data_IF_838571893779
#
_entry.id   IF_838571893779
#
_cell.length_a   1.000
_cell.length_b   1.000
_cell.length_c   1.000
_cell.angle_alpha   90.00
_cell.angle_beta   90.00
_cell.angle_gamma   90.00
#
_symmetry.space_group_name_H-M   'P 1'
#
loop_
_entity.id
_entity.type
_entity.pdbx_description
1 polymer ?
#
# COMPACT_ATOMS: atom_id res chain seq x y z
N UNK A 1 26.47 -2.25 -14.16
CA UNK A 1 25.12 -2.21 -14.29
C UNK A 1 24.85 -1.69 -16.01
N UNK A 2 24.29 -2.96 -16.34
CA UNK A 2 24.60 -2.47 -17.80
C UNK A 2 23.42 -1.40 -18.74
N UNK A 3 24.19 -0.88 -19.72
CA UNK A 3 23.25 0.21 -19.97
C UNK A 3 21.84 -0.25 -20.60
N UNK A 4 21.36 -1.26 -20.95
CA UNK A 4 20.26 -2.21 -21.03
C UNK A 4 19.49 -2.25 -19.62
N UNK A 5 19.69 -2.15 -18.81
CA UNK A 5 19.09 -2.41 -17.26
C UNK A 5 18.58 -1.25 -16.99
N UNK A 6 19.51 -0.08 -17.08
CA UNK A 6 18.84 1.89 -17.43
C UNK A 6 17.60 1.93 -17.77
N UNK A 7 17.88 1.47 -19.19
CA UNK A 7 16.63 1.64 -20.45
C UNK A 7 15.68 0.70 -20.52
N UNK A 8 15.32 -0.24 -19.22
CA UNK A 8 14.69 -1.03 -18.93
C UNK A 8 13.60 -0.46 -18.07
N UNK A 9 14.78 0.00 -17.17
CA UNK A 9 13.95 0.49 -15.82
C UNK A 9 13.26 2.03 -16.14
N UNK A 10 13.97 2.87 -17.06
CA UNK A 10 13.33 4.22 -17.08
C UNK A 10 11.63 3.63 -18.05
N UNK A 11 11.61 2.92 -19.25
CA UNK A 11 10.58 2.23 -20.00
C UNK A 11 9.64 1.92 -18.99
N UNK A 12 10.14 1.15 -18.07
CA UNK A 12 9.10 0.89 -16.75
C UNK A 12 8.54 2.05 -16.28
N UNK A 13 9.13 2.89 -15.82
CA UNK A 13 8.36 4.06 -15.17
C UNK A 13 8.07 4.83 -15.74
N UNK A 14 8.09 5.32 -17.30
CA UNK A 14 7.48 5.38 -18.00
C UNK A 14 5.48 4.96 -18.44
N UNK A 15 6.18 3.48 -18.28
CA UNK A 15 4.77 2.60 -18.96
C UNK A 15 4.05 2.77 -17.24
N UNK A 16 4.44 3.19 -15.96
CA UNK A 16 3.95 2.97 -14.84
C UNK A 16 2.89 4.30 -14.64
N UNK A 17 3.60 5.58 -15.17
CA UNK A 17 2.97 6.66 -15.41
C UNK A 17 1.95 6.87 -16.64
N UNK A 18 1.74 5.63 -17.55
CA UNK A 18 0.78 6.40 -18.36
C UNK A 18 -0.67 6.60 -17.46
N UNK A 19 -1.25 7.00 -18.31
CA UNK A 19 -2.69 7.67 -17.64
C UNK A 19 -3.80 6.08 -17.07
N UNK A 20 -3.38 5.16 -18.13
CA UNK A 20 -4.08 4.18 -17.89
C UNK A 20 -3.68 3.43 -16.60
N UNK A 21 -2.34 3.51 -16.04
CA UNK A 21 -2.33 2.53 -15.37
C UNK A 21 -1.77 3.27 -14.00
N UNK A 22 -1.91 4.75 -14.04
CA UNK A 22 -2.24 5.59 -13.07
C UNK A 22 -3.75 5.53 -12.47
N UNK A 23 -5.06 5.52 -13.06
CA UNK A 23 -6.51 5.25 -12.81
C UNK A 23 -6.35 4.01 -12.08
N UNK A 24 -5.30 2.64 -13.07
CA UNK A 24 -6.10 1.44 -12.18
C UNK A 24 -5.11 1.19 -10.76
N UNK A 25 -4.04 2.33 -10.52
CA UNK A 25 -3.06 2.36 -9.51
C UNK A 25 -4.35 2.70 -8.01
N UNK A 26 -4.69 3.75 -8.64
CA UNK A 26 -5.99 4.62 -7.59
C UNK A 26 -7.03 3.76 -7.68
N UNK A 27 -7.12 2.83 -8.61
CA UNK A 27 -8.42 2.31 -8.24
C UNK A 27 -8.24 1.19 -7.26
N UNK A 28 -6.89 0.37 -7.45
CA UNK A 28 -6.11 -0.93 -6.73
C UNK A 28 -6.21 -0.57 -5.48
N UNK A 29 -5.88 0.65 -4.81
CA UNK A 29 -5.39 1.58 -3.69
C UNK A 29 -6.42 2.07 -2.81
N UNK A 30 -7.54 2.25 -4.17
CA UNK A 30 -9.41 2.56 -2.91
C UNK A 30 -9.66 1.57 -2.52
N UNK A 31 -9.68 0.49 -3.36
CA UNK A 31 -10.32 -0.81 -2.78
C UNK A 31 -9.29 -1.76 -1.94
N UNK A 32 -8.22 -1.81 -1.94
CA UNK A 32 -7.04 -2.25 -1.22
C UNK A 32 -7.56 -1.18 0.63
N UNK A 33 -7.61 -0.09 0.52
CA UNK A 33 -7.98 0.61 1.52
C UNK A 33 -9.30 0.36 2.18
N UNK A 34 -10.36 0.13 0.95
CA UNK A 34 -11.36 -0.49 1.89
C UNK A 34 -11.33 -1.82 2.59
N UNK A 35 -10.63 -3.07 1.96
CA UNK A 35 -10.50 -4.52 2.33
C UNK A 35 -9.87 -4.38 3.44
N UNK A 36 -8.68 -3.85 3.62
CA UNK A 36 -7.92 -3.16 4.32
C UNK A 36 -8.18 -2.80 5.73
N UNK A 37 -9.65 -1.84 5.62
CA UNK A 37 -10.26 -1.58 7.29
C UNK A 37 -11.00 -2.63 7.18
N UNK A 38 -11.50 -3.80 6.99
CA UNK A 38 -12.50 -5.02 7.09
C UNK A 38 -11.73 -5.33 8.19
N UNK A 39 -11.38 -5.69 9.50
CA UNK A 39 -10.86 -6.80 10.56
C UNK A 39 -11.43 -8.01 9.95
N UNK A 40 -10.04 -8.63 10.24
CA UNK A 40 -9.76 -10.32 9.86
C UNK A 40 -9.64 -9.92 8.36
N UNK A 41 -9.17 -9.44 7.53
CA UNK A 41 -8.82 -9.88 6.46
C UNK A 41 -7.31 -8.79 6.38
N UNK A 42 -6.49 -10.21 5.66
CA UNK A 42 -5.36 -9.84 5.61
C UNK A 42 -5.19 -8.96 4.46
N UNK A 43 -4.28 -8.23 4.11
CA UNK A 43 -3.35 -7.84 2.72
C UNK A 43 -3.29 -8.72 1.58
N UNK A 44 -2.50 -10.03 1.84
CA UNK A 44 -2.78 -11.20 1.25
C UNK A 44 -3.90 -11.86 0.60
N UNK A 45 -4.70 -12.03 1.70
CA UNK A 45 -6.42 -12.35 1.39
C UNK A 45 -7.02 -11.33 0.20
N UNK A 46 -6.94 -9.68 0.48
CA UNK A 46 -6.86 -8.88 -0.38
C UNK A 46 -6.49 -9.02 -2.04
N UNK A 47 -5.74 -9.33 -1.75
CA UNK A 47 -4.89 -9.56 -3.28
C UNK A 47 -5.32 -10.85 -3.74
N UNK A 48 -5.62 -12.25 -3.24
CA UNK A 48 -5.91 -13.18 -3.60
C UNK A 48 -7.30 -12.94 -3.81
N UNK A 49 -8.05 -12.41 -3.85
CA UNK A 49 -9.63 -12.54 -3.70
C UNK A 49 -9.53 -11.34 -4.77
N UNK A 50 -9.30 -10.74 -5.20
CA UNK A 50 -9.06 -9.50 -6.60
C UNK A 50 -8.32 -10.20 -7.36
N UNK A 51 -7.21 -11.07 -7.61
CA UNK A 51 -6.70 -11.78 -8.26
C UNK A 51 -7.44 -11.68 -9.75
N UNK A 52 -8.37 -12.55 -9.77
CA UNK A 52 -9.02 -13.05 -10.71
C UNK A 52 -9.83 -11.75 -11.83
N UNK A 53 -9.65 -10.39 -10.52
CA UNK A 53 -10.24 -9.38 -11.49
C UNK A 53 -9.01 -8.71 -12.25
N UNK A 54 -7.96 -9.21 -12.18
CA UNK A 54 -6.52 -8.44 -12.89
C UNK A 54 -6.89 -9.47 -14.35
N UNK A 55 -7.55 -10.42 -14.67
CA UNK A 55 -7.47 -11.83 -15.45
C UNK A 55 -7.98 -10.95 -16.83
N UNK A 56 -6.71 -10.93 -17.97
CA UNK A 56 -7.61 -10.02 -18.82
C UNK A 56 -7.05 -8.98 -19.08
N UNK A 57 -6.37 -8.34 -17.86
CA UNK A 57 -5.42 -6.85 -18.65
C UNK A 57 -4.45 -7.33 -18.85
N UNK A 58 -3.62 -6.31 -19.45
CA UNK A 58 -1.90 -6.35 -20.00
C UNK A 58 -1.11 -6.53 -18.92
N UNK A 59 -0.33 -7.56 -18.50
CA UNK A 59 0.30 -8.22 -17.42
C UNK A 59 0.87 -6.81 -16.21
N UNK A 60 1.58 -5.84 -16.60
CA UNK A 60 1.93 -4.80 -16.31
C UNK A 60 0.76 -3.91 -15.44
N UNK A 61 -0.11 -3.56 -15.85
CA UNK A 61 -1.90 -3.24 -15.52
C UNK A 61 -2.06 -4.06 -14.50
N UNK A 62 -2.12 -5.09 -14.36
CA UNK A 62 -2.76 -6.25 -13.30
C UNK A 62 -1.59 -5.91 -12.19
N UNK A 63 -0.61 -5.88 -12.78
CA UNK A 63 0.72 -6.10 -11.41
C UNK A 63 0.79 -4.54 -10.61
N UNK A 64 0.68 -3.72 -11.24
CA UNK A 64 0.32 -1.95 -10.89
C UNK A 64 -1.14 -2.30 -10.00
N UNK A 65 -2.05 -2.66 -10.04
CA UNK A 65 -3.39 -2.75 -9.65
C UNK A 65 -3.38 -3.51 -8.41
N UNK A 66 -2.37 -4.88 -9.12
CA UNK A 66 -2.52 -5.99 -7.61
C UNK A 66 -1.85 -5.08 -6.18
N UNK A 67 -0.50 -4.46 -7.04
CA UNK A 67 0.90 -3.80 -5.90
C UNK A 67 -0.22 -2.35 -5.06
N UNK A 68 -1.00 -1.38 -6.08
CA UNK A 68 -2.08 -0.83 -5.19
C UNK A 68 -2.95 -1.53 -3.92
N UNK A 69 -3.77 -2.57 -4.12
CA UNK A 69 -4.53 -3.49 -3.74
C UNK A 69 -3.71 -3.80 -2.23
N UNK A 70 -2.63 -4.42 -2.28
CA UNK A 70 -1.49 -4.56 -1.44
C UNK A 70 -1.07 -3.24 -0.28
N UNK A 71 -0.45 -2.16 -0.76
CA UNK A 71 -0.59 -1.08 -0.26
C UNK A 71 -1.61 -0.52 0.71
N UNK A 72 -2.86 -0.57 -0.50
CA UNK A 72 -3.62 0.18 0.32
C UNK A 72 -4.44 -0.70 1.40
N UNK A 73 -4.22 -1.63 1.32
CA UNK A 73 -4.97 -3.17 2.71
C UNK A 73 -3.66 -3.01 3.55
N UNK A 74 -2.67 -2.74 3.79
CA UNK A 74 -1.79 -2.37 4.20
C UNK A 74 -1.87 -1.43 5.14
N UNK A 75 -2.36 -0.32 4.58
CA UNK A 75 -2.74 1.08 4.98
C UNK A 75 -4.05 1.46 5.39
N UNK A 76 -5.04 0.47 5.20
CA UNK A 76 -6.26 0.58 5.50
C UNK A 76 -6.49 -0.30 6.90
N UNK A 77 -5.64 -1.27 6.87
CA UNK A 77 -5.45 -1.65 8.73
C UNK A 77 -5.06 -0.75 9.47
N UNK A 78 -4.25 0.28 9.21
CA UNK A 78 -3.37 1.33 10.26
C UNK A 78 -5.00 1.87 10.53
N UNK A 79 -5.88 2.63 9.52
CA UNK A 79 -6.79 3.17 9.94
C UNK A 79 -7.78 3.01 10.80
N UNK A 80 -8.35 1.41 10.69
CA UNK A 80 -9.04 0.77 11.87
C UNK A 80 -8.38 0.95 12.97
N UNK A 81 -7.25 0.53 12.86
CA UNK A 81 -6.64 0.17 14.01
C UNK A 81 -6.78 1.71 14.91
N UNK A 82 -6.15 2.71 14.26
CA UNK A 82 -6.62 4.14 14.92
C UNK A 82 -7.64 4.67 15.20
N UNK A 83 -8.75 4.36 14.44
CA UNK A 83 -10.06 4.69 14.99
C UNK A 83 -10.38 3.72 15.91
N UNK A 84 -10.43 2.83 15.49
CA UNK A 84 -11.46 1.65 16.51
C UNK A 84 -10.76 0.50 17.35
N UNK A 85 -9.10 0.47 17.67
CA UNK A 85 -8.72 -0.27 18.44
C UNK A 85 -8.27 -1.52 17.90
N UNK A 86 -9.07 -2.04 16.47
CA UNK A 86 -9.04 -3.34 15.70
C UNK A 86 -8.00 -3.25 14.35
N UNK A 87 -6.51 -3.94 15.21
CA UNK A 87 -6.05 -3.57 13.47
C UNK A 87 -6.77 -4.76 12.76
N UNK A 88 -6.42 -3.90 11.79
CA UNK A 88 -6.88 -5.20 10.63
C UNK A 88 -5.82 -5.66 9.86
N UNK A 89 -4.28 -5.57 9.97
CA UNK A 89 -3.23 -6.57 9.55
C UNK A 89 -2.63 -5.86 10.96
N UNK A 90 -1.89 -7.18 10.99
CA UNK A 90 -0.91 -7.83 12.04
C UNK A 90 0.29 -6.52 12.20
N UNK A 91 0.56 -6.33 10.80
CA UNK A 91 1.67 -5.09 10.75
C UNK A 91 1.08 -3.54 11.32
N UNK A 92 -0.43 -3.76 11.34
CA UNK A 92 -1.13 -2.13 12.43
C UNK A 92 -0.94 -2.36 13.76
N UNK A 93 -1.12 -3.47 14.18
CA UNK A 93 -1.31 -3.65 16.22
C UNK A 93 -0.49 -2.56 16.59
N UNK A 94 0.95 -2.23 16.50
CA UNK A 94 1.68 -1.25 16.94
C UNK A 94 1.11 -0.17 16.87
N UNK A 95 0.56 -0.04 15.76
CA UNK A 95 -0.41 1.57 15.54
C UNK A 95 -1.52 1.78 16.24
N UNK A 96 -2.40 0.77 16.81
CA UNK A 96 -3.12 0.63 17.62
C UNK A 96 -2.90 0.98 18.92
N UNK A 97 -2.08 0.95 19.65
CA UNK A 97 -1.60 1.26 20.80
C UNK A 97 -1.48 2.88 21.14
N UNK A 98 -0.56 3.43 20.35
CA UNK A 98 -0.34 4.92 20.35
C UNK A 98 -1.87 6.10 19.47
N UNK A 99 -2.20 5.02 18.60
CA UNK A 99 -2.87 5.97 17.36
C UNK A 99 -4.20 5.98 18.02
N UNK A 100 -4.92 5.13 18.90
CA UNK A 100 -6.23 4.89 19.55
C UNK A 100 -6.18 6.01 20.40
N UNK A 101 -5.00 5.83 21.70
CA UNK A 101 -4.91 7.27 22.51
C UNK A 101 -4.96 8.45 21.84
N UNK A 102 -4.54 8.92 20.72
CA UNK A 102 -4.49 10.01 20.22
C UNK A 102 -6.41 10.12 19.41
N UNK A 103 -6.84 9.28 18.93
CA UNK A 103 -8.26 9.35 18.91
C UNK A 103 -9.11 9.61 20.03
N UNK A 104 -9.11 8.50 21.22
CA UNK A 104 -9.84 9.44 22.59
C UNK A 104 -9.44 10.69 22.93
N UNK A 105 -8.29 11.46 22.48
CA UNK A 105 -7.96 12.66 22.60
C UNK A 105 -9.23 13.79 21.54
N UNK A 106 -9.39 13.30 20.98
CA UNK A 106 -10.27 13.73 19.64
C UNK A 106 -9.15 14.13 18.22
N UNK A 107 -8.28 13.75 18.36
CA UNK A 107 -7.04 13.93 17.34
C UNK A 107 -6.37 12.74 16.57
N UNK A 108 -7.71 12.50 15.98
CA UNK A 108 -7.51 10.81 15.15
C UNK A 108 -7.46 11.47 13.71
N UNK A 109 -7.26 13.42 13.29
CA UNK A 109 -6.80 13.14 12.08
C UNK A 109 -5.57 13.69 12.01
N UNK A 110 -4.82 13.57 12.77
CA UNK A 110 -3.31 13.73 13.17
C UNK A 110 -2.38 12.43 13.62
N UNK A 111 -3.28 11.65 13.82
CA UNK A 111 -2.80 10.42 14.07
C UNK A 111 -2.66 9.50 12.75
N UNK A 112 -4.04 9.41 12.04
CA UNK A 112 -3.90 9.19 10.30
C UNK A 112 -2.32 9.67 9.66
N UNK A 113 -2.82 11.43 9.77
CA UNK A 113 -1.85 12.01 9.12
C UNK A 113 -0.57 11.22 9.36
N UNK A 114 0.31 11.45 10.47
CA UNK A 114 1.41 10.96 10.85
C UNK A 114 1.99 9.32 11.01
N UNK A 115 1.00 8.58 10.58
CA UNK A 115 0.97 7.04 9.80
C UNK A 115 1.13 7.13 8.86
N UNK A 116 0.76 8.04 7.67
CA UNK A 116 0.65 8.28 6.42
C UNK A 116 2.10 8.80 6.24
N UNK A 117 2.90 9.77 6.40
CA UNK A 117 3.99 10.37 6.50
C UNK A 117 4.89 9.23 6.91
N UNK A 118 4.40 8.55 7.82
CA UNK A 118 5.36 7.71 7.92
C UNK A 118 5.57 6.56 7.43
N UNK A 119 4.98 5.91 6.81
CA UNK A 119 4.30 5.22 5.60
C UNK A 119 5.11 5.35 4.64
N UNK A 120 5.12 6.94 4.10
CA UNK A 120 5.91 7.21 2.79
C UNK A 120 7.20 7.46 2.96
N UNK A 121 7.45 7.99 3.95
CA UNK A 121 9.02 7.23 4.12
C UNK A 121 9.96 6.28 4.62
N UNK A 122 8.85 5.52 5.24
CA UNK A 122 9.25 4.30 5.70
C UNK A 122 9.59 3.39 4.31
N UNK A 123 8.77 3.31 3.51
CA UNK A 123 8.73 2.78 2.44
C UNK A 123 9.81 3.22 1.54
N UNK A 124 10.31 4.62 1.29
CA UNK A 124 11.33 5.16 0.49
C UNK A 124 12.26 4.66 0.99
N UNK A 125 12.74 4.86 2.38
CA UNK A 125 13.76 4.01 3.20
C UNK A 125 13.88 2.68 2.92
N UNK A 126 12.62 1.78 2.89
CA UNK A 126 13.25 0.07 2.93
C UNK A 126 13.41 0.09 1.33
N UNK A 127 12.93 0.72 0.28
CA UNK A 127 13.52 0.55 -0.70
C UNK A 127 14.57 1.24 -1.29
N UNK A 128 15.16 1.87 -0.71
CA UNK A 128 16.61 2.54 -1.00
C UNK A 128 17.52 1.16 -0.10
N UNK A 129 17.22 0.66 1.15
CA UNK A 129 18.05 -0.53 1.90
C UNK A 129 18.22 -1.54 0.95
N UNK A 130 16.83 -1.73 0.04
CA UNK A 130 17.07 -3.42 -0.43
C UNK A 130 17.78 -2.88 -1.76
N UNK A 131 17.91 -1.68 -2.48
CA UNK A 131 19.16 -1.32 -3.39
C UNK A 131 20.64 -1.44 -3.10
N UNK A 132 20.86 -1.18 -1.78
CA UNK A 132 21.72 -1.26 -1.63
C UNK A 132 22.75 -2.79 -0.42
N UNK A 133 21.66 -3.33 -0.28
CA UNK A 133 21.75 -4.84 0.13
C UNK A 133 22.23 -5.81 -0.85
N UNK A 134 21.36 -5.66 -1.93
CA UNK A 134 21.84 -6.49 -3.15
C UNK A 134 23.33 -6.48 -3.66
N UNK A 135 23.65 -7.68 -4.07
CA UNK A 135 25.46 -7.42 -4.39
C UNK A 135 24.99 -7.64 -5.65
#
# INVERSE_FOLDING_TARGET
>A
MDANTFGLMSAGFANALMPSNLIMMIIGVTIGIVVGCMPGLSAAMGVALLLPLTFGMAPETGLIMLGGIYCGAIFGGSISAILIHTPGTPASAATALDGYELTKQGKAGKALGTACIASFFGGLLSLSLIHISEP
#
